data_IF_788806720782
#
_entry.id   IF_788806720782
#
_cell.length_a   1.000
_cell.length_b   1.000
_cell.length_c   1.000
_cell.angle_alpha   90.00
_cell.angle_beta   90.00
_cell.angle_gamma   90.00
#
_symmetry.space_group_name_H-M   'P 1'
#
loop_
_entity.id
_entity.type
_entity.pdbx_description
1 polymer ?
#
# COMPACT_ATOMS: atom_id res chain seq x y z
N UNK A 1 -4.54 9.03 8.23
CA UNK A 1 -3.82 7.22 8.64
C UNK A 1 -5.15 6.65 8.26
N UNK A 2 -5.07 5.41 7.72
CA UNK A 2 -6.14 4.66 7.23
C UNK A 2 -5.71 2.68 7.65
N UNK A 3 -7.41 2.54 8.84
CA UNK A 3 -7.03 1.09 8.91
C UNK A 3 -8.10 0.30 8.39
N UNK A 4 -7.56 -0.86 8.46
CA UNK A 4 -8.58 -1.92 7.23
C UNK A 4 -7.97 -2.90 8.16
N UNK A 5 -9.71 -3.90 8.51
CA UNK A 5 -9.42 -4.92 8.95
C UNK A 5 -9.52 -6.30 8.59
N UNK A 6 -8.68 -7.12 8.78
CA UNK A 6 -8.60 -8.85 7.55
C UNK A 6 -9.04 -9.59 8.93
N UNK A 7 -9.52 -10.85 8.13
CA UNK A 7 -10.46 -11.81 8.92
C UNK A 7 -9.19 -12.62 9.20
N UNK A 8 -7.88 -12.42 8.95
CA UNK A 8 -7.03 -13.23 9.53
C UNK A 8 -5.66 -12.67 9.24
N UNK A 9 -4.41 -13.15 10.38
CA UNK A 9 -3.10 -12.28 10.82
C UNK A 9 -2.91 -12.15 8.83
N UNK A 10 -2.40 -10.55 8.87
CA UNK A 10 -1.32 -10.41 7.90
C UNK A 10 0.22 -9.90 7.82
N UNK A 11 0.76 -11.41 7.47
CA UNK A 11 2.07 -11.69 7.07
C UNK A 11 2.59 -10.07 6.40
N UNK A 12 3.75 -9.22 6.53
CA UNK A 12 4.18 -8.44 6.22
C UNK A 12 4.52 -9.05 4.97
N UNK A 13 5.40 -10.16 5.23
CA UNK A 13 6.41 -10.91 4.33
C UNK A 13 5.11 -11.20 3.12
N UNK A 14 4.10 -11.68 2.85
CA UNK A 14 2.99 -11.90 2.10
C UNK A 14 2.52 -11.00 1.72
N UNK A 15 2.34 -9.77 2.21
CA UNK A 15 2.10 -8.35 1.98
C UNK A 15 2.87 -7.99 0.88
N UNK A 16 4.15 -7.79 1.20
CA UNK A 16 5.55 -7.14 0.40
C UNK A 16 5.40 -8.22 -1.04
N UNK A 17 5.09 -9.49 -0.67
CA UNK A 17 5.61 -10.66 -1.95
C UNK A 17 4.42 -9.76 -2.93
N UNK A 18 3.14 -9.64 -2.14
CA UNK A 18 1.69 -9.76 -3.60
C UNK A 18 2.10 -8.07 -4.03
N UNK A 19 2.26 -7.09 -3.02
CA UNK A 19 1.98 -5.78 -3.59
C UNK A 19 3.42 -5.34 -4.91
N UNK A 20 4.90 -6.42 -4.72
CA UNK A 20 5.60 -6.43 -5.63
C UNK A 20 5.31 -6.95 -6.30
N UNK A 21 4.10 -7.49 -6.91
CA UNK A 21 4.20 -8.64 -8.17
C UNK A 21 3.36 -7.71 -8.55
N UNK A 22 2.45 -6.97 -8.36
CA UNK A 22 0.82 -6.22 -8.29
C UNK A 22 1.18 -4.58 -8.44
N UNK A 23 1.77 -3.87 -7.96
CA UNK A 23 1.53 -2.83 -7.64
C UNK A 23 2.43 -1.81 -9.03
N UNK A 24 3.55 -2.78 -9.65
CA UNK A 24 4.09 -1.58 -10.09
C UNK A 24 3.42 -1.75 -11.55
N UNK A 25 2.98 -3.33 -12.28
CA UNK A 25 1.96 -3.49 -13.58
C UNK A 25 1.01 -2.64 -13.41
N UNK A 26 -0.04 -2.77 -12.38
CA UNK A 26 -1.16 -1.69 -12.33
C UNK A 26 -1.07 -0.61 -12.50
N UNK A 27 0.18 0.40 -11.90
CA UNK A 27 0.78 1.49 -11.97
C UNK A 27 0.95 1.66 -13.75
N UNK A 28 1.86 1.12 -14.05
CA UNK A 28 2.03 0.89 -15.81
C UNK A 28 0.98 1.01 -16.52
N UNK A 29 0.13 0.24 -16.58
CA UNK A 29 -1.23 0.19 -17.25
C UNK A 29 -1.89 1.85 -16.89
N UNK A 30 -2.48 1.63 -15.45
CA UNK A 30 -3.09 2.80 -15.41
C UNK A 30 -2.46 4.28 -16.09
N UNK A 31 -1.06 4.64 -16.06
CA UNK A 31 -0.20 5.85 -15.88
C UNK A 31 0.55 5.49 -17.38
N UNK A 32 0.35 4.79 -18.02
CA UNK A 32 1.04 4.89 -19.33
C UNK A 32 2.65 5.15 -19.06
N UNK A 33 3.10 5.48 -18.28
CA UNK A 33 4.17 5.99 -18.06
C UNK A 33 5.62 4.56 -17.38
N UNK A 34 6.90 4.79 -17.89
CA UNK A 34 7.88 3.99 -17.03
C UNK A 34 8.37 4.64 -15.70
N UNK A 35 7.72 4.25 -14.53
CA UNK A 35 8.02 4.32 -13.51
C UNK A 35 7.53 3.43 -12.38
N UNK A 36 8.50 3.23 -12.02
CA UNK A 36 8.22 1.98 -10.92
C UNK A 36 8.52 2.44 -9.37
N UNK A 37 8.17 1.33 -8.73
CA UNK A 37 8.13 1.74 -6.96
C UNK A 37 9.23 0.73 -6.47
N UNK A 38 9.99 1.13 -5.51
CA UNK A 38 10.79 -0.12 -4.68
C UNK A 38 9.68 -0.47 -3.29
N UNK A 39 9.49 -2.06 -3.59
CA UNK A 39 8.31 -1.76 -2.29
C UNK A 39 9.31 -2.47 -0.88
N UNK A 40 9.47 -2.31 0.03
CA UNK A 40 10.91 -2.65 0.96
C UNK A 40 9.64 -2.69 2.28
N UNK A 41 10.38 -4.16 2.79
CA UNK A 41 10.07 -4.46 3.71
C UNK A 41 10.93 -4.28 5.45
N UNK A 42 9.92 -3.28 6.36
CA UNK A 42 10.66 -3.03 7.39
C UNK A 42 10.52 -3.68 8.72
N UNK A 43 10.96 -4.47 9.23
CA UNK A 43 10.57 -5.47 10.44
C UNK A 43 8.69 -6.06 9.77
N UNK A 44 7.58 -5.36 10.41
CA UNK A 44 6.74 -5.90 10.18
C UNK A 44 5.63 -4.47 9.72
N UNK A 45 6.79 -3.52 9.13
CA UNK A 45 6.20 -2.95 8.55
C UNK A 45 6.08 -3.12 6.42
N UNK A 46 5.87 -2.55 5.38
CA UNK A 46 5.97 -2.38 4.06
C UNK A 46 5.92 -0.82 3.38
N UNK A 47 7.18 -0.68 3.57
CA UNK A 47 7.17 0.99 2.85
C UNK A 47 7.35 0.84 0.75
N UNK A 48 6.31 1.79 0.57
CA UNK A 48 6.61 2.13 -1.03
C UNK A 48 7.31 3.53 -1.49
N UNK A 49 7.95 3.66 -2.35
CA UNK A 49 9.33 4.41 -2.27
C UNK A 49 9.52 4.30 -3.37
N UNK A 50 10.04 5.39 -3.78
CA UNK A 50 11.19 5.58 -5.33
C UNK A 50 12.19 6.74 -4.98
N UNK A 51 13.08 6.80 -4.53
CA UNK A 51 14.46 6.97 -4.42
C UNK A 51 14.95 8.18 -5.36
N UNK A 52 14.51 7.70 -6.45
CA UNK A 52 14.62 8.95 -7.87
C UNK A 52 13.64 10.21 -7.53
N UNK A 53 12.61 9.83 -7.07
CA UNK A 53 11.60 10.91 -7.35
C UNK A 53 11.10 11.79 -6.14
N UNK A 54 11.16 11.03 -5.07
CA UNK A 54 10.24 11.29 -3.80
C UNK A 54 12.03 11.34 -2.78
N UNK A 55 11.76 11.73 -1.48
CA UNK A 55 12.32 11.72 -0.23
C UNK A 55 11.43 10.48 0.47
N UNK A 56 12.41 9.44 0.72
CA UNK A 56 11.32 8.73 2.06
C UNK A 56 10.10 7.74 1.17
N UNK A 57 9.22 7.57 1.67
CA UNK A 57 8.10 6.52 1.49
C UNK A 57 6.91 7.82 0.68
N UNK A 58 6.67 7.21 0.11
CA UNK A 58 5.19 7.44 -0.49
C UNK A 58 4.00 6.81 0.58
N UNK A 59 3.88 5.58 0.68
CA UNK A 59 2.67 5.26 1.45
C UNK A 59 3.70 4.34 2.44
N UNK A 60 3.87 3.45 4.10
CA UNK A 60 3.95 2.73 4.46
C UNK A 60 3.09 1.97 5.28
N UNK A 61 2.56 0.77 5.22
CA UNK A 61 1.94 -0.19 5.72
C UNK A 61 1.98 -0.73 6.21
N UNK A 62 2.01 -0.61 8.37
CA UNK A 62 2.04 -1.59 9.32
C UNK A 62 1.06 -2.91 9.62
N UNK A 63 1.31 -4.14 9.59
CA UNK A 63 0.61 -4.96 9.85
C UNK A 63 0.88 -5.74 11.80
N UNK A 64 -0.47 -5.35 12.15
CA UNK A 64 -0.83 -5.58 13.31
C UNK A 64 -1.58 -6.93 13.64
N UNK A 65 -1.08 -7.81 13.80
CA UNK A 65 -1.98 -8.88 13.46
C UNK A 65 -3.11 -9.25 12.15
N UNK A 66 -4.03 -8.80 12.50
CA UNK A 66 -5.66 -8.73 12.12
C UNK A 66 -5.86 -7.14 11.49
N UNK A 67 -5.19 -6.27 11.61
CA UNK A 67 -5.39 -4.99 11.36
C UNK A 67 -3.85 -4.50 10.00
N UNK A 68 -4.30 -3.76 8.93
CA UNK A 68 -3.18 -2.95 7.93
C UNK A 68 -3.26 -1.26 8.14
N UNK A 69 -2.34 -1.00 9.00
CA UNK A 69 -2.06 0.73 9.21
C UNK A 69 -1.86 1.28 8.06
N UNK A 70 -2.46 1.80 6.83
CA UNK A 70 -1.78 2.29 5.75
C UNK A 70 -1.76 4.17 6.13
N UNK A 71 -0.68 4.25 6.22
CA UNK A 71 0.13 5.52 6.44
C UNK A 71 0.69 5.98 5.02
N UNK A 72 -0.66 7.36 5.09
CA UNK A 72 0.13 8.16 3.58
C UNK A 72 1.60 9.43 3.82
N UNK A 73 2.10 9.52 3.11
CA UNK A 73 3.32 10.91 3.01
C UNK A 73 2.59 11.87 3.45
N UNK A 74 2.81 13.07 4.08
CA UNK A 74 2.62 14.13 4.41
C UNK A 74 3.37 15.04 3.02
N UNK A 75 4.26 14.67 2.49
CA UNK A 75 4.86 15.50 1.59
C UNK A 75 4.25 15.26 0.67
N UNK A 76 3.64 14.63 0.04
CA UNK A 76 3.32 14.11 -1.11
C UNK A 76 1.26 14.07 -1.75
N UNK A 77 0.74 14.62 -0.86
CA UNK A 77 -0.49 14.41 -0.44
C UNK A 77 -1.56 14.61 -1.37
N UNK A 78 -1.27 15.88 -2.73
CA UNK A 78 -1.50 16.20 -3.88
C UNK A 78 -0.95 15.67 -5.06
N UNK A 79 0.11 14.90 -4.75
CA UNK A 79 1.23 14.29 -6.06
C UNK A 79 0.19 13.66 -7.10
N UNK A 80 0.19 13.52 -8.33
CA UNK A 80 -0.72 12.51 -8.82
C UNK A 80 -0.52 10.95 -9.25
N UNK A 81 1.29 10.95 -9.06
CA UNK A 81 1.19 9.41 -8.76
C UNK A 81 0.84 9.03 -6.99
N UNK A 82 1.24 9.70 -6.02
CA UNK A 82 0.99 9.52 -4.70
C UNK A 82 -0.73 9.01 -4.79
N UNK A 83 -1.72 10.00 -5.69
CA UNK A 83 -3.27 9.71 -5.84
C UNK A 83 -3.37 8.23 -6.18
N UNK A 84 -2.43 8.18 -7.76
CA UNK A 84 -2.96 6.90 -8.15
C UNK A 84 -2.68 5.79 -7.31
N UNK A 85 -1.74 5.34 -6.86
CA UNK A 85 -1.07 4.43 -5.74
C UNK A 85 -1.65 3.78 -4.52
N UNK A 86 -3.02 5.39 -3.85
CA UNK A 86 -3.74 5.17 -3.32
C UNK A 86 -4.71 4.67 -3.80
N UNK A 87 -5.17 4.76 -4.70
CA UNK A 87 -6.36 4.26 -5.35
C UNK A 87 -6.03 2.69 -5.85
N UNK A 88 -4.74 2.34 -6.27
CA UNK A 88 -4.44 1.38 -6.40
C UNK A 88 -4.42 0.43 -5.53
N UNK A 89 -3.85 0.96 -4.18
CA UNK A 89 -3.68 0.32 -3.02
C UNK A 89 -5.08 -0.29 -2.26
N UNK A 90 -5.99 0.55 -2.53
CA UNK A 90 -7.53 0.68 -2.51
C UNK A 90 -8.12 -0.86 -3.08
N UNK A 91 -7.66 -0.85 -4.35
CA UNK A 91 -8.26 -2.37 -4.85
C UNK A 91 -7.38 -3.13 -5.03
N UNK A 92 -6.20 -3.52 -4.21
CA UNK A 92 -5.00 -4.48 -4.06
C UNK A 92 -5.72 -5.18 -2.94
N UNK A 93 -6.20 -4.21 -1.75
CA UNK A 93 -6.08 -4.40 -0.12
C UNK A 93 -7.96 -5.61 -0.71
N UNK A 94 -8.35 -4.88 -1.33
CA UNK A 94 -9.60 -6.09 -2.04
C UNK A 94 -9.16 -7.22 -2.37
N UNK A 95 -8.17 -7.42 -3.08
CA UNK A 95 -7.81 -9.01 -3.84
C UNK A 95 -6.86 -9.81 -3.24
N UNK A 96 -6.18 -9.04 -1.90
CA UNK A 96 -5.44 -9.56 -0.91
C UNK A 96 -6.10 -11.07 -0.07
N UNK A 97 -5.24 -12.43 -0.33
CA UNK A 97 -5.73 -13.23 -0.16
C UNK A 97 -6.15 -13.38 1.68
N UNK A 98 -7.12 -13.87 1.59
CA UNK A 98 -7.93 -13.96 2.96
C UNK A 98 -9.16 -13.11 3.44
N UNK A 99 -9.76 -13.04 2.47
CA UNK A 99 -10.79 -12.26 2.25
C UNK A 99 -12.21 -12.97 2.86
N UNK A 100 -13.14 -12.80 3.42
CA UNK A 100 -14.47 -12.95 3.37
C UNK A 100 -15.17 -11.75 3.81
N UNK A 101 -14.94 -11.09 4.90
CA UNK A 101 -15.73 -9.64 5.37
C UNK A 101 -14.38 -8.10 5.37
N UNK A 102 -14.61 -7.39 4.80
CA UNK A 102 -14.07 -6.03 5.57
C UNK A 102 -15.04 -5.22 6.22
N UNK A 103 -14.69 -5.66 7.73
CA UNK A 103 -15.26 -4.29 8.29
C UNK A 103 -14.88 -3.27 8.20
N UNK A 104 -15.20 -2.32 7.99
CA UNK A 104 -14.90 -1.01 8.09
C UNK A 104 -13.59 -0.31 7.79
N UNK A 105 -13.77 0.57 7.05
CA UNK A 105 -12.96 1.50 6.14
C UNK A 105 -13.11 2.92 7.18
N UNK A 106 -12.29 2.96 8.04
CA UNK A 106 -12.35 4.29 8.57
C UNK A 106 -11.17 5.18 8.60
N UNK A 107 -11.26 6.26 8.34
CA UNK A 107 -10.44 7.52 8.58
C UNK A 107 -10.44 8.35 10.18
N UNK A 108 -9.51 7.50 10.91
CA UNK A 108 -9.46 8.47 11.99
C UNK A 108 -8.57 10.04 11.55
N UNK A 109 -9.50 11.06 12.01
CA UNK A 109 -8.82 12.15 11.67
C UNK A 109 -8.65 12.90 13.01
#
# INVERSE_FOLDING_TARGET
>A
MKIINTTRPVSASELENFLSEKLNPLFHEQRQIDLSFDIRKEGDAIEICNDELYDGFLFRIETHGNEMHVIKSEHYTDDVNSLTIEELLNGLFLEFPGRDEIKYIGEES
#
